data_IF_711023204732
#
_entry.id   IF_711023204732
#
_cell.length_a   1.000
_cell.length_b   1.000
_cell.length_c   1.000
_cell.angle_alpha   90.00
_cell.angle_beta   90.00
_cell.angle_gamma   90.00
#
_symmetry.space_group_name_H-M   'P 1'
#
loop_
_entity.id
_entity.type
_entity.pdbx_description
1 polymer ?
#
# COMPACT_ATOMS: atom_id res chain seq x y z
N UNK A 1 13.79 -3.05 -3.75
CA UNK A 1 12.64 -2.44 -4.10
C UNK A 1 12.68 -0.94 -4.76
N UNK A 2 13.36 -0.03 -4.88
CA UNK A 2 13.13 1.01 -5.48
C UNK A 2 13.66 0.77 -6.96
N UNK A 3 14.96 0.15 -7.29
CA UNK A 3 15.58 -0.67 -7.85
C UNK A 3 14.47 -0.85 -9.45
N UNK A 4 13.66 -1.93 -8.72
CA UNK A 4 12.48 -2.97 -9.03
C UNK A 4 11.55 -2.13 -9.62
N UNK A 5 10.68 -0.89 -8.94
CA UNK A 5 9.66 -0.20 -9.28
C UNK A 5 9.95 1.00 -10.25
N UNK A 6 11.43 1.40 -10.75
CA UNK A 6 11.84 2.12 -11.51
C UNK A 6 11.88 1.59 -12.59
N UNK A 7 12.18 0.35 -12.31
CA UNK A 7 12.41 0.17 -13.66
C UNK A 7 10.95 -0.29 -14.48
N UNK A 8 10.56 -1.37 -13.45
CA UNK A 8 8.60 -1.27 -13.73
C UNK A 8 7.47 -0.51 -14.41
N UNK A 9 7.91 0.88 -13.71
CA UNK A 9 6.51 2.02 -13.71
C UNK A 9 7.54 3.19 -13.75
N UNK A 10 8.76 3.66 -14.13
CA UNK A 10 9.37 4.39 -14.91
C UNK A 10 8.78 5.42 -14.10
N UNK A 11 9.30 5.36 -12.95
CA UNK A 11 9.45 6.99 -12.23
C UNK A 11 10.51 6.33 -11.03
N UNK A 12 10.94 7.68 -10.58
CA UNK A 12 11.64 8.16 -9.21
C UNK A 12 10.61 8.24 -8.01
N UNK A 13 11.25 7.00 -7.38
CA UNK A 13 9.92 6.76 -5.99
C UNK A 13 10.84 7.23 -4.90
N UNK A 14 9.87 7.62 -4.12
CA UNK A 14 10.30 8.37 -2.55
C UNK A 14 10.42 7.36 -1.74
N UNK A 15 11.63 7.05 -0.96
CA UNK A 15 11.58 6.06 0.19
C UNK A 15 12.32 6.40 1.41
N UNK A 16 12.11 5.81 2.50
CA UNK A 16 12.77 5.86 3.91
C UNK A 16 12.66 4.29 4.56
N UNK A 17 13.62 4.07 5.28
CA UNK A 17 13.99 2.87 5.80
C UNK A 17 14.36 3.12 7.18
N UNK A 18 13.36 2.97 8.18
CA UNK A 18 14.20 2.94 9.69
C UNK A 18 14.39 1.60 10.51
N UNK A 19 14.23 1.63 11.53
CA UNK A 19 14.40 0.05 12.02
C UNK A 19 13.90 -1.03 11.80
N UNK A 20 12.36 -0.29 11.83
CA UNK A 20 11.11 -1.14 12.12
C UNK A 20 10.14 -1.06 10.76
N UNK A 21 10.70 -0.19 9.95
CA UNK A 21 9.94 -0.05 8.67
C UNK A 21 9.82 0.78 7.61
N UNK A 22 10.10 0.44 6.40
CA UNK A 22 9.92 0.88 4.68
C UNK A 22 8.90 1.43 4.22
N UNK A 23 9.26 2.73 4.05
CA UNK A 23 8.28 3.80 3.58
C UNK A 23 8.02 4.14 2.34
N UNK A 24 7.20 3.83 1.22
CA UNK A 24 7.36 3.17 -0.19
C UNK A 24 6.38 4.69 -0.66
N UNK A 25 6.71 5.58 -1.53
CA UNK A 25 5.66 6.92 -1.67
C UNK A 25 5.21 7.16 -3.11
N UNK A 26 3.99 6.25 -3.34
CA UNK A 26 3.80 5.84 -4.59
C UNK A 26 3.16 7.53 -5.54
N UNK A 27 2.73 7.13 -7.12
CA UNK A 27 2.04 8.46 -7.69
C UNK A 27 0.40 7.97 -7.88
N UNK A 28 -0.42 8.83 -8.02
CA UNK A 28 -1.75 8.55 -7.90
C UNK A 28 -2.03 7.56 -9.00
N UNK A 29 -0.65 7.43 -10.25
CA UNK A 29 -0.88 6.97 -11.52
C UNK A 29 -1.11 5.28 -11.62
N UNK A 30 -0.65 4.48 -10.23
CA UNK A 30 -0.27 3.31 -10.33
C UNK A 30 -1.11 1.95 -9.34
N UNK A 31 -1.90 1.99 -9.59
CA UNK A 31 -2.08 0.78 -8.65
C UNK A 31 -1.97 -0.56 -8.66
N UNK A 32 -1.24 -1.45 -8.06
CA UNK A 32 -1.27 -3.01 -7.98
C UNK A 32 -1.86 -3.34 -6.86
N UNK A 33 -2.04 -4.86 -6.89
CA UNK A 33 -2.38 -5.59 -5.28
C UNK A 33 -1.52 -5.38 -4.48
N UNK A 34 -1.78 -5.10 -3.47
CA UNK A 34 -0.48 -4.63 -2.40
C UNK A 34 0.00 -5.84 -1.84
N UNK A 35 -0.61 -7.35 -1.93
CA UNK A 35 -0.20 -8.91 -1.60
C UNK A 35 1.38 -8.75 -2.57
N UNK A 36 0.93 -8.53 -3.98
CA UNK A 36 2.39 -8.46 -5.21
C UNK A 36 3.46 -8.01 -4.44
N UNK A 37 3.71 -7.40 -3.71
CA UNK A 37 4.80 -6.22 -3.60
C UNK A 37 5.72 -7.30 -2.76
N UNK A 38 4.98 -8.46 -2.12
CA UNK A 38 5.60 -9.44 -1.47
C UNK A 38 6.60 -10.26 -2.55
N UNK A 39 6.26 -10.26 -3.55
CA UNK A 39 7.01 -11.14 -5.24
C UNK A 39 7.77 -10.31 -5.70
N UNK A 40 7.80 -8.54 -5.87
CA UNK A 40 8.55 -8.02 -6.31
C UNK A 40 10.42 -8.49 -6.24
N UNK A 41 10.46 -9.14 -5.44
CA UNK A 41 11.93 -9.34 -5.27
C UNK A 41 11.77 -11.18 -5.07
N UNK A 42 12.61 -11.74 -6.14
CA UNK A 42 12.91 -12.87 -5.70
C UNK A 42 14.26 -13.36 -5.17
N UNK A 43 14.49 -14.35 -4.42
CA UNK A 43 15.73 -14.91 -3.14
C UNK A 43 16.59 -15.28 -4.25
N UNK A 44 16.49 -15.86 -5.64
CA UNK A 44 17.27 -16.41 -6.30
C UNK A 44 18.06 -14.89 -7.16
N UNK A 45 17.39 -13.63 -7.59
CA UNK A 45 17.84 -12.71 -8.15
C UNK A 45 18.02 -11.47 -6.83
N UNK A 46 17.78 -11.46 -6.17
CA UNK A 46 17.63 -9.98 -5.09
C UNK A 46 19.18 -9.71 -4.83
N UNK A 47 19.98 -10.70 -4.19
CA UNK A 47 21.04 -10.03 -4.32
C UNK A 47 21.58 -9.50 -5.43
N UNK A 48 21.90 -9.97 -6.61
CA UNK A 48 22.18 -9.27 -8.08
C UNK A 48 21.95 -8.14 -8.37
N UNK A 49 20.62 -7.85 -7.83
CA UNK A 49 19.60 -6.29 -7.48
C UNK A 49 20.53 -5.49 -6.59
N UNK A 50 20.52 -6.26 -5.53
CA UNK A 50 20.98 -5.21 -4.56
C UNK A 50 22.63 -4.91 -4.73
N UNK A 51 23.95 -5.40 -5.73
CA UNK A 51 24.44 -5.24 -5.75
C UNK A 51 24.38 -3.89 -6.52
N UNK A 52 23.51 -4.48 -7.77
CA UNK A 52 23.38 -2.79 -8.91
C UNK A 52 22.83 -1.58 -8.13
N UNK A 53 22.43 -2.15 -7.06
CA UNK A 53 21.68 -0.72 -5.87
C UNK A 53 22.65 0.00 -5.33
N UNK A 54 23.65 -0.93 -4.85
CA UNK A 54 24.05 -0.66 -4.01
C UNK A 54 25.87 0.41 -4.49
N UNK A 55 25.81 0.00 -5.67
CA UNK A 55 26.92 0.92 -6.29
C UNK A 55 26.48 1.99 -6.35
N UNK A 56 25.30 2.86 -6.68
CA UNK A 56 24.55 3.89 -6.83
C UNK A 56 24.74 4.40 -5.27
N UNK A 57 24.67 3.76 -4.28
CA UNK A 57 24.49 4.27 -2.77
C UNK A 57 26.03 4.98 -2.29
N UNK A 58 26.04 5.52 -1.35
CA UNK A 58 27.37 6.45 -0.59
C UNK A 58 27.63 5.65 -0.29
N UNK A 59 27.09 4.16 0.80
CA UNK A 59 28.26 3.48 0.88
C UNK A 59 29.54 2.57 0.53
N UNK A 60 28.97 2.68 -1.18
CA UNK A 60 30.15 1.94 -1.55
C UNK A 60 30.96 3.25 -1.68
N UNK A 61 30.92 4.16 -1.86
CA UNK A 61 31.98 5.31 -2.25
C UNK A 61 32.97 5.25 -0.80
N UNK A 62 32.39 4.62 0.37
CA UNK A 62 32.90 4.76 1.63
C UNK A 62 33.75 3.92 1.79
N UNK A 63 33.35 2.68 1.70
CA UNK A 63 33.85 1.24 1.61
C UNK A 63 35.35 0.97 0.71
N UNK A 64 34.90 2.02 -0.79
CA UNK A 64 35.63 1.71 -1.76
C UNK A 64 36.85 2.84 -1.06
N UNK A 65 37.11 3.57 -0.10
CA UNK A 65 38.09 4.67 -0.08
C UNK A 65 38.55 3.80 0.77
N UNK A 66 38.15 3.05 1.80
CA UNK A 66 38.89 2.35 2.95
C UNK A 66 40.14 0.99 2.50
N UNK A 67 39.51 0.42 1.28
CA UNK A 67 40.42 -1.31 1.09
C UNK A 67 41.00 -0.74 0.21
N UNK A 68 41.37 0.05 -0.94
CA UNK A 68 42.80 0.70 -1.36
C UNK A 68 43.73 1.17 -0.21
N UNK A 69 43.74 2.10 0.87
CA UNK A 69 44.47 2.29 1.44
C UNK A 69 44.62 1.05 2.64
N UNK A 70 44.00 0.48 2.60
CA UNK A 70 44.41 -0.79 3.61
C UNK A 70 45.31 -1.78 2.95
N UNK A 71 45.21 -2.29 1.46
CA UNK A 71 45.79 -2.96 0.53
C UNK A 71 46.94 -1.97 -0.10
N UNK A 72 47.30 -1.21 0.61
CA UNK A 72 48.67 0.13 0.22
C UNK A 72 48.38 0.23 -1.28
N UNK A 73 47.33 0.13 -2.07
CA UNK A 73 47.49 0.39 -3.60
C UNK A 73 47.57 1.77 -3.48
N UNK A 74 47.29 2.92 -2.12
CA UNK A 74 47.36 4.33 -2.91
C UNK A 74 48.55 4.71 -2.21
N UNK A 75 49.37 5.15 -2.76
CA UNK A 75 50.73 6.29 -2.32
C UNK A 75 50.22 7.10 -0.89
N UNK A 76 50.36 6.67 0.03
CA UNK A 76 49.92 7.45 2.04
C UNK A 76 51.05 8.38 2.25
N UNK A 77 52.35 8.27 1.55
CA UNK A 77 53.30 9.55 1.78
C UNK A 77 53.91 10.38 0.25
N UNK A 78 54.19 11.34 0.22
CA UNK A 78 54.77 11.98 -0.75
C UNK A 78 55.61 12.93 -0.65
N UNK A 79 56.26 12.84 -1.30
CA UNK A 79 57.75 14.02 -0.64
C UNK A 79 58.51 14.05 0.55
N UNK A 80 58.01 12.79 1.33
CA UNK A 80 58.27 12.92 2.81
C UNK A 80 56.94 12.81 4.14
N UNK A 81 56.38 13.31 3.66
CA UNK A 81 54.82 13.98 3.91
C UNK A 81 53.85 12.96 3.60
N UNK A 82 52.82 12.73 4.99
CA UNK A 82 51.42 11.93 4.59
C UNK A 82 50.72 12.76 3.79
N UNK A 83 49.97 12.49 2.31
CA UNK A 83 49.23 12.88 1.76
C UNK A 83 48.04 13.45 2.60
N UNK A 84 47.33 14.71 1.98
CA UNK A 84 46.30 14.76 2.51
C UNK A 84 45.16 14.12 2.62
N UNK A 85 44.29 14.13 3.03
CA UNK A 85 43.00 13.22 2.87
C UNK A 85 42.21 13.84 1.56
N UNK A 86 42.17 14.94 1.00
CA UNK A 86 41.34 15.15 0.00
C UNK A 86 42.40 15.01 -1.10
N UNK A 87 43.55 14.75 -1.53
CA UNK A 87 44.23 14.11 -2.36
C UNK A 87 44.00 12.61 -2.41
N UNK A 88 43.82 12.21 -1.20
CA UNK A 88 43.82 10.42 -0.88
C UNK A 88 42.37 10.22 -1.89
N UNK A 89 41.29 10.87 -1.78
CA UNK A 89 39.86 10.84 -2.15
C UNK A 89 40.05 10.68 -3.31
N UNK A 90 40.99 11.94 -4.09
CA UNK A 90 40.61 12.29 -5.31
C UNK A 90 41.91 10.67 -6.53
N UNK A 91 42.80 10.43 -5.29
CA UNK A 91 43.45 9.33 -6.22
C UNK A 91 42.87 7.83 -6.01
N UNK A 92 41.89 7.69 -5.09
CA UNK A 92 41.08 6.85 -4.77
C UNK A 92 39.89 6.53 -5.85
N UNK A 93 39.38 8.10 -6.51
CA UNK A 93 38.52 8.04 -7.50
C UNK A 93 39.55 7.81 -8.97
N UNK A 94 40.56 8.30 -9.11
CA UNK A 94 41.44 7.96 -10.32
C UNK A 94 41.40 6.23 -10.05
N UNK A 95 42.04 5.70 -9.23
CA UNK A 95 41.96 3.93 -9.56
C UNK A 95 41.00 3.25 -9.25
N UNK A 96 39.26 3.96 -8.78
CA UNK A 96 38.00 3.68 -9.13
C UNK A 96 38.06 3.44 -10.79
N UNK A 97 37.81 4.72 -11.70
CA UNK A 97 37.81 5.10 -12.95
C UNK A 97 39.02 3.71 -13.47
N UNK A 98 39.97 3.41 -12.76
CA UNK A 98 41.09 2.58 -13.80
C UNK A 98 40.06 0.84 -13.55
N UNK A 99 40.43 0.49 -12.38
CA UNK A 99 39.77 -0.59 -12.13
C UNK A 99 38.31 -1.14 -12.15
N UNK A 100 37.73 0.05 -12.55
CA UNK A 100 36.01 0.15 -12.95
C UNK A 100 35.40 0.79 -13.31
N UNK A 101 35.75 1.14 -14.76
CA UNK A 101 35.30 2.14 -15.60
C UNK A 101 33.54 2.22 -15.41
N UNK A 102 32.85 1.44 -15.52
CA UNK A 102 31.20 1.17 -15.41
C UNK A 102 30.50 2.34 -14.40
N UNK A 103 31.91 2.24 -13.15
CA UNK A 103 31.08 2.79 -11.68
C UNK A 103 31.12 3.91 -11.94
N UNK A 104 31.85 4.66 -13.00
CA UNK A 104 32.31 6.31 -13.10
C UNK A 104 31.52 6.65 -14.40
N UNK A 105 31.47 5.48 -15.06
CA UNK A 105 30.74 5.79 -16.94
C UNK A 105 29.53 6.81 -16.01
N UNK A 106 29.48 7.86 -17.32
CA UNK A 106 28.43 8.49 -17.57
C UNK A 106 26.95 7.81 -17.41
N UNK A 107 26.07 8.35 -17.41
CA UNK A 107 24.81 7.64 -17.54
C UNK A 107 24.13 7.42 -18.79
N UNK A 108 24.73 8.03 -19.96
CA UNK A 108 24.33 8.50 -21.13
C UNK A 108 25.14 7.63 -21.91
N UNK A 109 26.40 6.54 -21.39
CA UNK A 109 27.36 6.17 -21.88
C UNK A 109 26.62 4.63 -21.35
N UNK A 110 26.06 4.35 -20.39
CA UNK A 110 25.63 2.64 -19.66
C UNK A 110 24.35 2.56 -20.54
N UNK A 111 24.76 1.23 -21.10
CA UNK A 111 23.88 0.50 -21.62
C UNK A 111 23.67 -0.86 -20.87
N UNK A 112 22.51 -0.70 -19.95
CA UNK A 112 21.82 -1.90 -19.09
C UNK A 112 22.41 -1.95 -17.66
N UNK A 113 22.80 -3.04 -16.94
CA UNK A 113 23.63 -3.26 -15.67
C UNK A 113 25.35 -2.89 -15.69
N UNK A 114 25.38 -2.11 -14.89
CA UNK A 114 27.16 -2.16 -14.47
C UNK A 114 27.52 -3.52 -14.66
N UNK A 115 28.47 -3.81 -15.32
CA UNK A 115 29.40 -4.87 -15.19
C UNK A 115 30.82 -4.77 -13.99
N UNK A 116 30.30 -5.98 -12.92
CA UNK A 116 31.44 -5.54 -12.14
C UNK A 116 32.50 -6.53 -12.73
N UNK A 117 33.84 -6.11 -12.29
CA UNK A 117 34.80 -6.28 -12.51
C UNK A 117 34.99 -7.46 -11.74
N UNK A 118 35.95 -8.54 -12.11
CA UNK A 118 36.47 -9.49 -10.91
C UNK A 118 37.84 -9.29 -10.98
N UNK A 119 37.56 -8.25 -10.14
CA UNK A 119 39.30 -7.74 -8.92
C UNK A 119 39.10 -7.23 -7.97
N UNK A 120 39.95 -8.19 -6.74
CA UNK A 120 39.88 -8.25 -5.16
C UNK A 120 39.54 -6.51 -4.83
N UNK A 121 40.03 -5.65 -5.46
CA UNK A 121 39.71 -3.98 -4.80
C UNK A 121 38.18 -4.16 -4.71
N UNK A 122 37.70 -4.34 -5.62
CA UNK A 122 35.95 -4.24 -6.19
C UNK A 122 35.38 -5.21 -5.65
N UNK A 123 35.63 -6.48 -5.32
CA UNK A 123 35.03 -7.58 -4.81
C UNK A 123 35.48 -7.31 -3.03
N UNK A 124 36.42 -6.83 -2.61
CA UNK A 124 36.25 -6.55 -1.33
C UNK A 124 35.24 -5.61 -0.56
N UNK A 125 35.50 -3.99 -1.22
CA UNK A 125 34.24 -3.64 -0.76
C UNK A 125 33.06 -3.76 -0.87
N UNK A 126 32.28 -4.29 -2.03
CA UNK A 126 30.98 -5.66 -2.21
C UNK A 126 30.61 -5.96 -0.88
N UNK A 127 31.74 -7.42 -0.73
CA UNK A 127 31.27 -8.20 0.36
C UNK A 127 31.62 -7.20 1.71
N UNK A 128 32.36 -6.42 2.05
CA UNK A 128 32.06 -5.62 3.09
C UNK A 128 31.08 -4.54 3.12
N UNK A 129 30.37 -4.51 2.28
CA UNK A 129 28.91 -3.36 1.81
C UNK A 129 28.32 -4.91 2.27
N UNK A 130 27.93 -5.90 1.72
CA UNK A 130 26.80 -6.48 1.45
C UNK A 130 26.61 -7.42 2.95
N UNK A 131 27.77 -8.05 3.22
CA UNK A 131 27.89 -8.94 4.44
C UNK A 131 27.98 -7.97 5.93
N UNK A 132 28.86 -6.97 5.76
CA UNK A 132 29.19 -6.24 7.23
C UNK A 132 28.40 -5.35 7.42
N UNK A 133 28.14 -4.75 6.65
CA UNK A 133 27.04 -3.26 6.52
C UNK A 133 25.51 -3.73 6.32
N UNK A 134 25.25 -4.89 5.65
CA UNK A 134 23.61 -4.46 5.17
C UNK A 134 23.14 -6.14 5.10
N UNK A 135 24.01 -7.20 5.98
CA UNK A 135 23.36 -8.44 6.21
C UNK A 135 22.53 -9.02 5.03
N UNK A 136 23.08 -9.04 3.55
CA UNK A 136 22.18 -9.62 2.94
C UNK A 136 22.14 -10.93 2.66
N UNK A 137 22.77 -12.27 3.67
CA UNK A 137 22.22 -13.23 4.11
C UNK A 137 20.86 -13.44 4.69
N UNK A 138 20.96 -12.69 5.73
CA UNK A 138 19.87 -12.24 6.88
C UNK A 138 18.49 -11.98 5.53
N UNK A 139 18.81 -10.89 5.05
CA UNK A 139 17.78 -10.54 4.34
C UNK A 139 17.50 -11.23 3.17
N UNK A 140 18.42 -12.52 2.25
CA UNK A 140 18.19 -13.12 1.47
C UNK A 140 17.13 -14.64 2.47
N UNK A 141 17.55 -15.06 3.47
CA UNK A 141 16.54 -15.66 4.38
C UNK A 141 15.10 -15.13 4.78
N UNK A 142 14.74 -13.77 4.94
CA UNK A 142 13.65 -12.81 4.39
C UNK A 142 12.62 -12.99 3.54
N UNK A 143 13.29 -13.06 2.16
CA UNK A 143 12.77 -13.28 1.03
C UNK A 143 12.39 -14.64 1.11
N UNK A 144 13.45 -15.68 1.18
CA UNK A 144 12.92 -17.12 1.20
C UNK A 144 12.27 -17.62 2.14
N UNK A 145 11.48 -16.92 3.78
CA UNK A 145 10.82 -17.28 4.19
C UNK A 145 9.17 -16.64 3.68
N UNK A 146 9.03 -15.46 3.15
CA UNK A 146 7.99 -14.87 2.15
C UNK A 146 7.71 -15.98 1.16
N UNK A 147 8.96 -16.74 0.49
CA UNK A 147 8.29 -17.31 -1.24
C UNK A 147 7.59 -18.49 -0.06
N UNK A 148 8.17 -19.16 0.72
CA UNK A 148 7.94 -20.22 1.43
C UNK A 148 6.48 -20.32 1.86
N UNK A 149 6.07 -19.00 2.72
CA UNK A 149 4.99 -18.56 3.35
C UNK A 149 4.84 -18.82 4.60
N UNK A 150 6.46 -19.57 5.64
CA UNK A 150 7.13 -18.99 6.63
C UNK A 150 6.44 -17.54 7.20
N UNK A 151 6.41 -16.90 6.52
CA UNK A 151 6.69 -15.20 6.78
C UNK A 151 4.88 -15.06 6.27
N UNK A 152 4.34 -14.77 7.27
CA UNK A 152 3.11 -14.33 6.26
C UNK A 152 2.95 -12.95 6.00
N UNK A 153 2.65 -12.67 4.96
CA UNK A 153 2.29 -11.30 4.72
C UNK A 153 0.76 -11.00 4.64
N UNK A 154 0.44 -9.67 5.44
CA UNK A 154 -1.07 -8.93 5.51
C UNK A 154 -1.04 -7.81 4.82
N UNK A 155 -1.82 -7.90 3.60
CA UNK A 155 -1.85 -6.43 3.01
C UNK A 155 -3.08 -6.15 3.57
N UNK A 156 -3.49 -4.47 3.71
CA UNK A 156 -3.94 -3.64 4.69
C UNK A 156 -3.90 -2.24 3.84
N UNK A 157 -5.29 -1.99 3.19
CA UNK A 157 -6.08 -0.53 2.74
C UNK A 157 -6.70 0.02 3.25
N UNK A 158 -6.07 1.04 4.17
CA UNK A 158 -6.69 1.82 5.26
C UNK A 158 -7.10 3.21 5.03
N UNK A 159 -7.86 3.71 4.98
CA UNK A 159 -8.51 4.92 5.09
C UNK A 159 -7.47 6.09 5.72
N UNK A 160 -6.59 5.63 6.86
CA UNK A 160 -6.24 6.48 7.69
C UNK A 160 -4.73 5.97 8.26
N UNK A 161 -3.73 6.53 8.30
CA UNK A 161 -2.02 5.63 9.16
C UNK A 161 -2.15 4.86 10.28
N UNK A 162 -1.86 4.01 10.68
CA UNK A 162 -1.90 3.27 11.89
C UNK A 162 -1.34 3.66 12.54
N UNK A 163 -1.09 3.24 14.36
CA UNK A 163 -0.08 4.12 15.14
C UNK A 163 1.29 3.80 15.06
N UNK A 164 1.52 2.96 14.24
CA UNK A 164 3.02 2.48 14.07
C UNK A 164 3.75 2.99 12.20
N UNK A 165 2.67 3.30 11.93
CA UNK A 165 3.00 3.24 10.11
C UNK A 165 2.98 4.88 10.56
N UNK A 166 2.25 5.67 11.36
CA UNK A 166 2.58 7.54 12.06
C UNK A 166 4.06 7.54 12.18
N UNK A 167 4.72 6.15 12.91
CA UNK A 167 6.00 6.99 13.33
C UNK A 167 6.71 6.71 12.10
N UNK A 168 6.67 5.57 11.08
CA UNK A 168 7.08 5.55 9.79
C UNK A 168 7.20 6.92 9.05
N UNK A 169 5.94 7.32 8.41
CA UNK A 169 5.62 8.50 7.93
C UNK A 169 6.35 9.56 8.26
N UNK A 170 6.51 9.78 10.07
CA UNK A 170 7.47 11.17 10.41
C UNK A 170 9.17 10.84 10.19
N UNK A 171 9.46 9.75 9.36
CA UNK A 171 10.65 9.10 9.47
C UNK A 171 11.73 10.65 9.22
N UNK A 172 12.81 10.58 9.98
CA UNK A 172 13.39 12.01 9.80
C UNK A 172 14.72 11.82 8.45
N UNK A 173 15.27 12.40 8.38
CA UNK A 173 15.81 12.98 7.03
C UNK A 173 17.18 12.11 6.76
N UNK A 174 17.80 11.29 8.09
CA UNK A 174 18.50 10.45 7.82
C UNK A 174 18.15 9.47 7.34
N UNK A 175 16.90 8.94 7.62
CA UNK A 175 16.52 7.73 6.99
C UNK A 175 15.83 7.82 5.64
N UNK A 176 16.32 8.68 4.87
CA UNK A 176 15.92 8.75 3.59
C UNK A 176 16.94 7.76 2.44
N UNK A 177 16.43 7.35 1.51
CA UNK A 177 16.91 6.62 0.74
C UNK A 177 17.23 7.08 -0.78
N UNK A 178 16.35 8.28 -0.72
CA UNK A 178 16.47 9.45 -2.05
C UNK A 178 16.94 10.70 -1.92
N UNK A 179 16.78 11.69 -2.66
CA UNK A 179 17.38 12.72 -2.64
C UNK A 179 16.22 13.81 -2.22
N UNK A 180 15.28 13.40 -2.04
CA UNK A 180 13.86 14.17 -1.78
C UNK A 180 14.37 15.05 -0.81
N UNK A 181 14.25 16.50 -0.18
CA UNK A 181 14.15 16.92 0.92
C UNK A 181 13.14 17.14 1.81
N UNK A 182 12.77 16.99 2.79
CA UNK A 182 11.85 16.62 3.89
C UNK A 182 9.95 17.34 3.62
N UNK A 183 10.27 18.85 2.63
CA UNK A 183 9.72 19.89 2.26
C UNK A 183 8.98 19.28 1.15
N UNK A 184 9.39 18.31 0.24
CA UNK A 184 8.74 17.51 -0.86
C UNK A 184 8.32 16.30 -0.73
N UNK A 185 8.27 16.01 0.68
CA UNK A 185 7.98 14.28 0.49
C UNK A 185 6.39 14.36 0.47
N UNK A 186 6.00 13.13 -0.19
CA UNK A 186 4.76 13.00 -0.35
C UNK A 186 4.09 12.22 1.06
N UNK A 187 4.25 11.85 2.25
CA UNK A 187 4.36 11.52 3.64
C UNK A 187 4.03 12.76 4.38
N UNK A 188 4.09 14.06 3.95
CA UNK A 188 3.91 15.40 4.43
C UNK A 188 2.58 15.41 4.40
N UNK A 189 1.86 15.03 2.85
CA UNK A 189 0.58 15.20 2.89
C UNK A 189 -0.40 14.52 3.60
N UNK A 190 -0.19 13.24 3.90
CA UNK A 190 -0.71 12.06 4.74
C UNK A 190 -1.41 12.77 5.99
N UNK A 191 -2.09 13.76 6.01
CA UNK A 191 -2.95 14.39 7.19
C UNK A 191 -3.18 12.88 8.32
N UNK A 192 -2.01 13.03 9.53
CA UNK A 192 -1.82 12.45 10.83
C UNK A 192 -3.16 13.27 11.09
N UNK A 193 -4.24 12.76 11.11
CA UNK A 193 -5.21 12.67 12.09
C UNK A 193 -4.67 13.18 13.94
N UNK A 194 -4.41 14.28 14.33
CA UNK A 194 -3.89 14.34 15.83
C UNK A 194 -4.42 13.59 16.75
N UNK A 195 -4.30 12.45 16.51
CA UNK A 195 -4.40 11.73 17.46
C UNK A 195 -4.26 11.00 19.03
N UNK A 196 -4.92 12.22 19.42
CA UNK A 196 -4.92 12.00 20.55
C UNK A 196 -5.40 11.35 21.99
N UNK A 197 -4.64 9.92 22.16
CA UNK A 197 -4.93 8.86 22.46
C UNK A 197 -5.35 9.21 24.27
N UNK A 198 -6.62 8.86 24.30
CA UNK A 198 -6.91 8.59 25.55
C UNK A 198 -7.61 7.11 26.05
N UNK A 199 -7.46 6.64 25.25
CA UNK A 199 -7.78 5.12 25.20
C UNK A 199 -7.86 3.64 24.13
N UNK A 200 -7.34 3.00 24.74
CA UNK A 200 -7.43 1.48 23.64
C UNK A 200 -8.55 2.03 22.45
N UNK A 201 -9.72 1.64 23.30
CA UNK A 201 -10.73 1.43 22.39
C UNK A 201 -11.37 2.81 21.23
N UNK A 202 -10.41 3.67 21.29
CA UNK A 202 -10.75 4.90 20.02
C UNK A 202 -9.99 4.27 18.50
N UNK A 203 -9.17 3.22 18.70
CA UNK A 203 -8.87 2.82 17.32
C UNK A 203 -9.94 2.10 16.55
N UNK A 204 -10.89 2.08 16.89
CA UNK A 204 -12.45 1.60 16.00
C UNK A 204 -13.97 2.96 15.78
N UNK A 205 -13.10 3.81 16.37
CA UNK A 205 -14.33 4.95 15.79
C UNK A 205 -14.48 5.69 15.16
N UNK A 206 -15.36 5.30 14.20
CA UNK A 206 -15.98 5.46 13.22
C UNK A 206 -16.68 7.04 13.60
N UNK A 207 -15.84 8.47 12.82
CA UNK A 207 -16.42 9.64 12.69
C UNK A 207 -17.88 10.14 12.45
N UNK A 208 -18.78 9.93 13.46
CA UNK A 208 -20.35 10.26 13.17
C UNK A 208 -20.17 11.23 11.73
N UNK A 209 -19.35 12.15 11.29
CA UNK A 209 -19.98 12.80 10.36
C UNK A 209 -19.66 12.49 9.23
N UNK A 210 -18.69 12.02 9.20
CA UNK A 210 -17.83 10.85 8.16
C UNK A 210 -19.30 9.70 7.70
N UNK A 211 -19.36 9.47 8.80
CA UNK A 211 -20.65 8.44 8.98
C UNK A 211 -22.06 8.84 7.80
N UNK A 212 -22.53 10.33 8.52
CA UNK A 212 -23.39 10.73 8.02
C UNK A 212 -23.37 11.17 6.73
N UNK A 213 -21.68 11.49 5.89
CA UNK A 213 -21.78 12.20 4.56
C UNK A 213 -21.70 10.98 3.96
N UNK A 214 -21.34 10.02 4.27
CA UNK A 214 -21.68 9.06 3.45
C UNK A 214 -22.97 8.36 3.29
N UNK A 215 -23.99 8.42 4.32
CA UNK A 215 -25.12 7.90 4.81
C UNK A 215 -26.22 8.72 3.83
N UNK A 216 -25.61 10.13 3.61
CA UNK A 216 -26.32 11.43 2.84
C UNK A 216 -25.90 10.77 1.15
N UNK A 217 -24.60 10.41 0.71
CA UNK A 217 -24.11 10.17 -0.59
C UNK A 217 -24.43 8.84 -0.98
N UNK A 218 -25.21 7.94 -0.19
CA UNK A 218 -26.13 6.64 -0.69
C UNK A 218 -27.24 6.30 -0.20
N UNK A 219 -27.84 7.40 0.27
CA UNK A 219 -29.35 7.81 0.55
C UNK A 219 -30.16 7.96 -1.42
N UNK A 220 -30.85 7.25 -1.24
CA UNK A 220 -31.65 6.88 -2.51
C UNK A 220 -32.52 8.53 -2.28
N UNK A 221 -32.70 9.23 -3.88
CA UNK A 221 -33.06 10.29 -3.70
C UNK A 221 -34.33 10.21 -4.84
N UNK A 222 -35.66 9.52 -4.36
CA UNK A 222 -36.66 8.78 -5.43
C UNK A 222 -37.30 10.63 -5.73
N UNK A 223 -37.99 10.67 -6.73
CA UNK A 223 -38.44 11.47 -7.16
C UNK A 223 -40.12 11.22 -7.71
N UNK A 224 -39.81 10.10 -7.99
CA UNK A 224 -41.59 9.40 -7.99
C UNK A 224 -41.71 7.92 -7.58
N UNK A 225 -43.08 7.25 -7.81
CA UNK A 225 -43.49 6.15 -7.30
C UNK A 225 -42.49 5.28 -7.44
N UNK A 226 -42.29 5.17 -8.73
CA UNK A 226 -41.34 4.47 -10.02
C UNK A 226 -39.79 3.98 -9.31
N UNK A 227 -39.21 5.51 -9.38
CA UNK A 227 -37.92 5.17 -8.70
C UNK A 227 -37.53 5.12 -7.10
N UNK A 228 -39.15 4.75 -7.02
CA UNK A 228 -38.94 4.25 -5.10
C UNK A 228 -38.94 2.79 -5.36
N UNK A 229 -39.66 2.34 -6.02
CA UNK A 229 -39.95 0.66 -6.22
C UNK A 229 -38.06 0.44 -6.91
N UNK A 230 -37.49 0.64 -7.48
CA UNK A 230 -36.18 0.89 -8.17
C UNK A 230 -35.42 0.95 -7.05
N UNK A 231 -35.56 2.02 -6.15
CA UNK A 231 -34.40 2.33 -4.69
C UNK A 231 -34.85 0.95 -4.00
N UNK A 232 -35.95 0.37 -3.58
CA UNK A 232 -36.30 -0.37 -2.91
C UNK A 232 -35.90 -2.18 -3.31
N UNK A 233 -35.90 -2.18 -4.78
CA UNK A 233 -35.36 -3.20 -5.61
C UNK A 233 -34.02 -3.12 -5.33
N UNK A 234 -33.27 -2.06 -5.88
CA UNK A 234 -31.55 -2.20 -5.51
C UNK A 234 -31.12 -2.10 -4.22
N UNK A 235 -31.39 -1.44 -3.18
CA UNK A 235 -31.02 -2.25 -1.36
C UNK A 235 -32.11 -2.74 -1.25
N UNK A 236 -33.10 -4.00 -1.36
CA UNK A 236 -33.69 -5.11 -0.82
C UNK A 236 -34.41 -4.52 0.08
N UNK A 237 -34.17 -3.86 1.60
CA UNK A 237 -34.84 -3.69 2.60
C UNK A 237 -34.33 -2.39 2.93
N UNK A 238 -35.48 -1.67 3.43
CA UNK A 238 -35.69 -0.29 4.06
C UNK A 238 -36.55 -0.03 5.40
N UNK A 239 -35.85 0.42 6.60
CA UNK A 239 -36.06 0.74 7.42
C UNK A 239 -37.36 1.75 7.82
N UNK A 240 -38.86 1.38 8.67
CA UNK A 240 -39.75 2.30 8.57
C UNK A 240 -39.41 3.59 8.88
N UNK A 241 -38.07 3.64 9.55
CA UNK A 241 -36.93 4.89 10.43
C UNK A 241 -36.70 5.59 9.23
N UNK A 242 -35.86 4.83 8.33
CA UNK A 242 -35.70 5.64 7.30
C UNK A 242 -36.94 5.96 6.58
N UNK A 243 -37.83 5.61 6.37
CA UNK A 243 -38.98 6.15 5.88
C UNK A 243 -40.07 6.90 6.30
N UNK A 244 -39.25 7.65 7.31
CA UNK A 244 -40.65 8.56 8.05
C UNK A 244 -40.55 9.63 7.08
N UNK A 245 -40.36 9.83 5.97
CA UNK A 245 -40.29 11.04 5.22
C UNK A 245 -41.53 10.77 4.56
N UNK A 246 -43.02 11.69 4.63
CA UNK A 246 -44.02 12.04 4.11
C UNK A 246 -44.61 11.56 2.86
N UNK A 247 -43.70 12.03 1.97
CA UNK A 247 -43.79 11.32 0.49
C UNK A 247 -43.18 10.09 0.19
N UNK A 248 -42.18 9.76 1.16
CA UNK A 248 -42.23 8.36 0.73
C UNK A 248 -43.10 6.61 1.39
N UNK A 249 -43.38 7.69 2.22
CA UNK A 249 -44.83 6.57 2.83
C UNK A 249 -46.09 7.08 1.83
N UNK A 250 -46.52 8.06 1.08
CA UNK A 250 -47.20 7.80 0.23
C UNK A 250 -47.22 7.04 -0.65
N UNK A 251 -45.75 7.12 -1.45
CA UNK A 251 -45.35 6.16 -2.35
C UNK A 251 -45.54 4.51 -2.11
N UNK A 252 -44.76 4.17 -1.05
CA UNK A 252 -44.91 3.06 -0.63
C UNK A 252 -45.79 2.40 -0.54
N UNK A 253 -46.84 3.22 0.05
CA UNK A 253 -48.35 2.57 0.58
C UNK A 253 -49.04 2.77 -0.99
N UNK A 254 -48.37 3.26 -1.91
CA UNK A 254 -49.22 3.20 -3.84
C UNK A 254 -48.54 2.12 -3.77
N UNK A 255 -47.71 1.67 -3.95
CA UNK A 255 -47.01 0.69 -4.44
C UNK A 255 -47.54 -1.21 -3.52
N UNK A 256 -47.55 -0.54 -1.89
CA UNK A 256 -48.19 -1.88 -1.24
C UNK A 256 -49.62 -1.73 -1.89
N UNK A 257 -50.48 -0.49 -2.21
CA UNK A 257 -51.88 -0.72 -2.63
C UNK A 257 -51.48 -1.85 -4.23
N UNK A 258 -50.78 -0.86 -4.81
CA UNK A 258 -50.37 -2.20 -6.34
C UNK A 258 -50.18 -3.85 -6.37
N UNK A 259 -49.80 -4.12 -4.99
CA UNK A 259 -49.13 -5.43 -4.62
C UNK A 259 -47.48 -5.31 -5.43
N UNK A 260 -46.52 -3.78 -5.47
CA UNK A 260 -45.29 -4.25 -5.68
C UNK A 260 -44.20 -3.83 -4.32
N UNK A 261 -45.34 -3.56 -3.66
CA UNK A 261 -44.76 -3.20 -2.03
C UNK A 261 -44.76 -4.04 -1.21
N UNK A 262 -44.20 -4.05 0.21
CA UNK A 262 -45.49 -4.77 0.98
C UNK A 262 -44.37 -4.14 2.72
N UNK A 263 -44.54 -4.09 3.67
CA UNK A 263 -44.19 -3.94 5.05
C UNK A 263 -44.20 -5.12 5.70
N UNK A 264 -42.94 -5.47 6.66
CA UNK A 264 -42.61 -6.76 7.01
C UNK A 264 -42.64 -5.94 8.76
N UNK A 265 -43.73 -6.45 9.75
CA UNK A 265 -43.97 -6.55 10.62
C UNK A 265 -43.36 -7.60 11.82
N UNK A 266 -41.96 -7.26 11.97
CA UNK A 266 -41.25 -8.01 13.45
C UNK A 266 -42.35 -8.11 14.70
N UNK A 267 -42.56 -9.20 15.25
CA UNK A 267 -42.89 -9.11 16.37
C UNK A 267 -44.25 -8.47 16.49
N UNK A 268 -45.28 -8.04 15.61
CA UNK A 268 -46.27 -7.38 15.11
C UNK A 268 -46.18 -5.60 15.13
N UNK A 269 -44.49 -5.38 15.11
CA UNK A 269 -44.49 -4.10 14.77
C UNK A 269 -43.97 -3.78 13.51
N UNK A 270 -44.66 -3.00 13.00
CA UNK A 270 -43.68 -2.22 11.25
C UNK A 270 -42.48 -2.16 11.40
N UNK A 271 -41.31 -2.78 10.64
CA UNK A 271 -40.41 -2.59 11.00
C UNK A 271 -39.33 -2.28 9.79
N UNK A 272 -39.99 -3.13 8.57
CA UNK A 272 -39.14 -3.14 7.13
C UNK A 272 -39.76 -3.18 5.56
N UNK A 273 -39.91 -2.43 5.15
CA UNK A 273 -40.23 -2.04 3.47
C UNK A 273 -39.30 -3.23 2.69
N UNK A 274 -39.97 -4.08 2.26
CA UNK A 274 -39.50 -4.50 0.72
C UNK A 274 -40.32 -4.61 -0.73
N UNK A 275 -39.36 -5.13 -1.81
CA UNK A 275 -40.02 -5.11 -2.90
C UNK A 275 -41.28 -6.90 -3.17
N UNK A 276 -41.86 -6.63 -3.09
CA UNK A 276 -42.63 -7.92 -3.86
C UNK A 276 -41.43 -9.33 -4.17
N UNK A 277 -40.70 -8.91 -4.91
CA UNK A 277 -39.94 -9.94 -6.04
C UNK A 277 -38.47 -10.24 -4.52
N UNK A 278 -38.34 -9.73 -3.57
CA UNK A 278 -37.76 -9.78 -2.61
C UNK A 278 -38.12 -10.60 -1.45
N UNK A 279 -39.64 -10.93 -1.21
CA UNK A 279 -40.18 -11.41 -0.20
C UNK A 279 -39.53 -13.34 -0.07
N UNK A 280 -39.23 -13.44 -0.68
CA UNK A 280 -38.73 -14.97 -0.83
C UNK A 280 -37.29 -15.12 -0.16
N UNK A 281 -36.63 -14.13 -0.48
CA UNK A 281 -34.76 -14.08 0.38
C UNK A 281 -34.87 -14.07 1.67
N UNK A 282 -36.90 -12.87 2.01
CA UNK A 282 -36.33 -12.30 3.58
C UNK A 282 -37.65 -13.14 4.48
N UNK A 283 -38.68 -13.72 3.89
CA UNK A 283 -39.23 -14.95 4.52
C UNK A 283 -38.48 -15.96 5.33
N UNK A 284 -37.46 -16.89 5.12
CA UNK A 284 -36.82 -17.91 5.87
C UNK A 284 -36.13 -17.08 6.36
N UNK A 285 -35.85 -16.21 6.87
CA UNK A 285 -34.57 -15.91 7.68
C UNK A 285 -35.64 -15.03 8.79
N UNK A 286 -36.88 -14.62 8.71
CA UNK A 286 -37.47 -14.04 9.94
C UNK A 286 -38.66 -15.40 9.70
N UNK A 287 -38.96 -16.16 10.30
CA UNK A 287 -40.19 -17.11 10.29
C UNK A 287 -41.46 -16.19 11.20
N UNK A 288 -40.91 -15.13 11.97
CA UNK A 288 -41.85 -14.70 12.99
C UNK A 288 -42.37 -13.28 12.34
N UNK A 289 -41.59 -13.00 11.18
CA UNK A 289 -42.34 -11.94 10.56
C UNK A 289 -43.71 -11.53 9.56
N UNK A 290 -44.60 -11.05 9.43
CA UNK A 290 -45.31 -11.04 8.95
C UNK A 290 -45.24 -9.98 7.71
N UNK A 291 -45.94 -10.38 6.47
CA UNK A 291 -46.49 -9.01 5.62
C UNK A 291 -47.44 -8.64 5.24
N UNK A 292 -47.52 -7.72 5.26
CA UNK A 292 -48.69 -6.37 5.26
C UNK A 292 -48.48 -5.52 3.65
N UNK A 293 -49.21 -5.01 3.15
CA UNK A 293 -50.12 -6.49 3.02
C UNK A 293 -49.47 -7.84 2.65
N UNK A 294 -50.30 -8.98 2.77
CA UNK A 294 -49.46 -10.44 2.38
C UNK A 294 -49.89 -10.08 0.60
N UNK A 295 -48.41 -10.34 -0.01
CA UNK A 295 -48.03 -10.42 -1.15
C UNK A 295 -47.80 -11.52 -1.60
N UNK A 296 -48.16 -12.27 -2.67
CA UNK A 296 -47.39 -13.91 -3.16
C UNK A 296 -46.21 -13.65 -3.60
N UNK A 297 -45.18 -14.36 -2.78
CA UNK A 297 -44.25 -15.45 -2.89
C UNK A 297 -44.06 -15.47 -5.11
N UNK A 298 -42.96 -14.62 -5.65
CA UNK A 298 -43.06 -14.66 -7.02
C UNK A 298 -42.76 -15.93 -7.63
N UNK A 299 -43.40 -16.66 -8.20
CA UNK A 299 -43.27 -17.92 -8.46
C UNK A 299 -41.82 -18.21 -8.99
N UNK A 300 -41.38 -19.35 -8.15
CA UNK A 300 -39.43 -19.35 -8.45
C UNK A 300 -39.18 -19.17 -9.48
N UNK A 301 -38.30 -18.11 -9.98
CA UNK A 301 -37.84 -17.78 -11.43
C UNK A 301 -36.00 -18.80 -11.12
N UNK A 302 -36.65 -20.37 -11.81
CA UNK A 302 -35.46 -21.54 -11.96
C UNK A 302 -34.20 -20.46 -12.07
N UNK A 303 -33.62 -20.74 -11.13
CA UNK A 303 -32.10 -19.88 -11.67
C UNK A 303 -30.85 -21.31 -11.93
N UNK A 304 -31.26 -21.03 -13.53
CA UNK A 304 -30.32 -21.64 -14.32
C UNK A 304 -29.01 -21.46 -13.64
N UNK A 305 -28.74 -22.60 -13.36
CA UNK A 305 -26.94 -22.70 -12.95
C UNK A 305 -26.05 -22.99 -14.25
N UNK A 306 -26.12 -21.82 -15.07
CA UNK A 306 -24.83 -22.60 -16.20
C UNK A 306 -23.45 -22.23 -15.50
N UNK A 307 -22.94 -23.78 -15.76
CA UNK A 307 -21.83 -24.15 -15.51
C UNK A 307 -20.69 -23.21 -15.70
#
# INVERSE_FOLDING_TARGET
MRKRFCRTFNFELQAAATEDAIVLSLSTRHSFALEEVGRYLNSSSAEHVLIQALLDAPLFGVCWRWNPTNAMALPRFSGGNKAAPQLQRMKSEDLLATVFPDQVACAENLVGEREVPDHPLVVQPLEDCLHHSMDSEGWLQVLRGLESGAITLIARDLAAPSPLAAEALNARPYAFLDDAPLEERRTQAVQGRRYRLQSSDDLGQLDPQAIEAVREQVRPQPRDAEEMHEALVGRGVLPVEEAADAQWQAWLSALAAAGRATCISLQGIPALWLSAERIDWFLPLYPQATAQPPVPAPSTRACGRDT
#
